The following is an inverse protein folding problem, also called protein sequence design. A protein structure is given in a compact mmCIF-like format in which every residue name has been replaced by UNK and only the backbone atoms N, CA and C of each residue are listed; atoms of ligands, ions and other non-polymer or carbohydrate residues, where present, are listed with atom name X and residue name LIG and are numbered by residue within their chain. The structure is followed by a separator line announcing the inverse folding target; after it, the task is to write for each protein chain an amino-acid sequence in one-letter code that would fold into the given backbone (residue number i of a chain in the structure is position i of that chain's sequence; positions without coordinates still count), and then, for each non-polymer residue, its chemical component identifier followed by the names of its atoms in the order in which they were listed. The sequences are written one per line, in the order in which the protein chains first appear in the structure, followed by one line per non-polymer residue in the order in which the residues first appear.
data_IF_143634484366
#
_entry.id   IF_143634484366
#
_cell.length_a   1.000
_cell.length_b   1.000
_cell.length_c   1.000
_cell.angle_alpha   90.00
_cell.angle_beta   90.00
_cell.angle_gamma   90.00
#
_symmetry.space_group_name_H-M   'P 1'
#
loop_
_entity.id
_entity.type
_entity.pdbx_description
1 polymer ?
#
# COMPACT_ATOMS: atom_id res chain seq x y z
N UNK A 1 2.48 -12.55 32.58
CA UNK A 1 2.75 -12.82 31.77
C UNK A 1 1.83 -11.23 30.99
N UNK A 2 2.81 -10.87 30.23
CA UNK A 2 2.03 -8.94 29.87
C UNK A 2 1.10 -9.52 28.70
N UNK A 3 -0.10 -7.94 28.68
CA UNK A 3 -1.73 -8.40 28.63
C UNK A 3 -1.39 -7.65 27.14
N UNK A 4 -1.61 -7.87 26.16
CA UNK A 4 -1.30 -7.20 24.40
C UNK A 4 -2.04 -6.17 24.74
N UNK A 5 -2.15 -4.89 25.03
CA UNK A 5 -2.23 -3.69 25.12
C UNK A 5 -1.94 -2.89 24.55
N UNK A 6 -2.23 -1.58 23.92
CA UNK A 6 -1.55 -0.58 23.25
C UNK A 6 -1.04 0.44 23.93
N UNK A 7 -1.68 0.02 25.24
CA UNK A 7 -1.45 1.19 26.74
C UNK A 7 0.12 0.74 27.39
N UNK A 8 0.43 -0.53 27.16
CA UNK A 8 1.56 -1.52 27.73
C UNK A 8 2.45 -0.77 27.56
N UNK A 9 3.48 0.25 28.59
CA UNK A 9 4.52 0.76 28.34
C UNK A 9 5.91 -0.95 28.33
N UNK A 10 6.36 -1.03 27.37
CA UNK A 10 7.12 -2.46 27.30
C UNK A 10 8.76 -1.57 27.77
N UNK A 11 8.91 -0.76 28.32
CA UNK A 11 10.45 -0.30 28.45
C UNK A 11 10.82 -0.84 30.25
N UNK A 12 9.48 -1.00 30.69
CA UNK A 12 9.50 -1.62 32.10
C UNK A 12 9.96 -3.21 31.96
N UNK A 13 10.02 -3.96 31.22
CA UNK A 13 10.58 -5.30 30.75
C UNK A 13 12.18 -5.27 30.68
N UNK A 14 12.86 -3.64 29.77
CA UNK A 14 14.03 -3.86 29.85
C UNK A 14 15.21 -4.17 30.38
N UNK A 15 15.14 -4.83 31.17
CA UNK A 15 16.16 -4.63 32.08
C UNK A 15 15.98 -6.10 32.37
N UNK A 16 14.65 -6.32 32.74
CA UNK A 16 14.64 -8.00 33.00
C UNK A 16 15.03 -8.71 31.59
N UNK A 17 15.05 -8.01 30.78
CA UNK A 17 14.97 -8.64 29.64
C UNK A 17 16.95 -9.14 29.22
N UNK A 18 17.59 -7.79 29.56
CA UNK A 18 18.94 -7.12 29.91
C UNK A 18 19.28 -8.62 30.27
N UNK A 19 18.91 -8.49 31.58
CA UNK A 19 19.96 -9.77 32.35
C UNK A 19 19.75 -11.14 32.21
N UNK A 20 18.86 -11.40 31.78
CA UNK A 20 18.42 -12.78 31.05
C UNK A 20 19.67 -13.09 29.58
N UNK A 21 19.88 -11.92 29.08
CA UNK A 21 20.45 -11.64 28.05
C UNK A 21 21.98 -11.95 28.37
N UNK A 22 22.52 -11.28 29.15
CA UNK A 22 23.98 -11.28 29.98
C UNK A 22 24.43 -12.56 30.71
N UNK A 23 23.10 -13.40 30.95
CA UNK A 23 23.44 -14.68 32.35
C UNK A 23 23.84 -15.50 31.04
N UNK A 24 22.70 -15.65 30.08
CA UNK A 24 23.17 -16.42 28.90
C UNK A 24 24.60 -16.54 28.19
N UNK A 25 24.73 -15.24 27.81
CA UNK A 25 26.65 -14.86 27.85
C UNK A 25 27.29 -14.90 28.53
N UNK A 26 27.14 -15.19 29.83
CA UNK A 26 28.30 -15.20 30.64
C UNK A 26 28.37 -16.98 30.54
N UNK A 27 27.55 -17.95 30.32
CA UNK A 27 27.50 -19.44 30.16
C UNK A 27 27.88 -19.72 28.59
N UNK A 28 28.10 -18.95 27.87
CA UNK A 28 28.32 -18.99 26.61
C UNK A 28 27.21 -19.60 25.46
N UNK A 29 26.03 -19.75 26.09
CA UNK A 29 24.66 -19.89 25.24
C UNK A 29 24.23 -18.75 24.66
N UNK A 30 23.29 -19.46 23.70
CA UNK A 30 22.90 -19.13 22.91
C UNK A 30 21.35 -18.09 23.02
N UNK A 31 20.79 -17.30 23.14
CA UNK A 31 19.20 -17.47 23.39
C UNK A 31 18.65 -16.46 22.49
N UNK A 32 17.52 -16.95 21.84
CA UNK A 32 16.52 -17.35 21.04
C UNK A 32 15.53 -16.16 21.62
N UNK A 33 15.27 -14.57 21.42
CA UNK A 33 14.09 -13.80 21.72
C UNK A 33 12.82 -14.38 20.73
N UNK A 34 11.88 -15.10 20.97
CA UNK A 34 11.02 -15.24 19.88
C UNK A 34 9.72 -14.22 20.84
N UNK A 35 9.18 -13.33 20.14
CA UNK A 35 8.03 -12.58 20.36
C UNK A 35 6.76 -13.47 19.70
N UNK A 36 5.54 -13.17 20.11
CA UNK A 36 4.46 -13.47 19.40
C UNK A 36 3.67 -12.71 18.41
N UNK A 37 4.43 -12.37 17.56
CA UNK A 37 3.86 -11.33 16.13
C UNK A 37 3.24 -11.61 15.84
N UNK A 38 1.30 -11.87 15.74
CA UNK A 38 0.61 -12.12 14.94
C UNK A 38 0.72 -10.69 13.93
N UNK A 39 1.64 -10.57 12.46
CA UNK A 39 1.84 -10.57 11.79
C UNK A 39 0.70 -9.81 11.14
N UNK A 40 -0.03 -8.47 11.48
CA UNK A 40 -0.86 -8.37 10.58
C UNK A 40 -1.47 -8.53 9.06
N UNK A 41 -1.34 -9.84 8.56
CA UNK A 41 -1.49 -10.48 7.19
C UNK A 41 -2.12 -9.37 6.60
N UNK A 42 -3.09 -8.27 6.44
CA UNK A 42 -3.53 -7.70 5.86
C UNK A 42 -4.36 -6.44 6.29
N UNK A 43 -3.23 -5.27 6.61
CA UNK A 43 -3.86 -3.91 5.81
C UNK A 43 -5.16 -3.75 5.26
N UNK A 44 -6.05 -3.02 6.30
CA UNK A 44 -7.18 -2.02 5.82
C UNK A 44 -6.97 -0.43 5.94
N UNK A 45 -6.68 -0.36 4.46
CA UNK A 45 -6.83 1.33 4.18
C UNK A 45 -7.76 2.06 5.12
N UNK A 46 -7.80 3.05 5.84
CA UNK A 46 -8.66 3.57 6.33
C UNK A 46 -9.21 4.73 5.52
N UNK A 47 -8.99 5.12 4.26
CA UNK A 47 -9.22 6.34 3.43
C UNK A 47 -9.15 6.00 1.81
N UNK A 48 -10.36 6.28 1.49
CA UNK A 48 -11.02 6.17 -0.13
C UNK A 48 -10.22 6.84 -0.89
N UNK A 49 -8.87 7.46 -0.27
CA UNK A 49 -8.09 8.08 -1.64
C UNK A 49 -7.54 6.97 -2.23
N UNK A 50 -7.79 6.62 -3.50
CA UNK A 50 -7.07 5.71 -4.33
C UNK A 50 -8.15 4.82 -4.45
N UNK A 51 -9.52 5.16 -4.44
CA UNK A 51 -10.48 4.03 -4.44
C UNK A 51 -10.84 4.00 -6.34
N UNK A 52 -10.20 4.33 -6.82
CA UNK A 52 -11.04 4.57 -8.47
C UNK A 52 -10.48 3.49 -9.24
N UNK A 53 -11.25 2.88 -10.33
CA UNK A 53 -10.84 1.48 -10.36
C UNK A 53 -9.83 1.47 -11.47
N UNK A 54 -9.22 0.08 -12.04
CA UNK A 54 -8.58 0.37 -13.22
C UNK A 54 -8.76 0.58 -14.70
N UNK A 55 -10.26 0.62 -14.43
CA UNK A 55 -11.53 0.62 -16.22
C UNK A 55 -11.52 1.77 -16.48
N UNK A 56 -11.44 2.78 -14.79
CA UNK A 56 -11.72 3.87 -14.84
C UNK A 56 -10.49 4.90 -15.30
N UNK A 57 -9.39 4.53 -14.91
CA UNK A 57 -8.32 5.05 -15.42
C UNK A 57 -7.61 4.51 -16.85
N UNK A 58 -8.57 3.34 -17.48
CA UNK A 58 -8.31 3.45 -18.87
C UNK A 58 -8.86 4.46 -19.46
N UNK A 59 -10.43 4.12 -19.36
CA UNK A 59 -11.44 5.34 -20.39
C UNK A 59 -10.97 6.74 -19.77
N UNK A 60 -10.55 6.77 -18.83
CA UNK A 60 -9.84 8.46 -18.97
C UNK A 60 -8.09 8.65 -19.71
N UNK A 61 -7.82 7.91 -19.75
CA UNK A 61 -6.62 7.93 -20.73
C UNK A 61 -7.00 7.73 -21.65
N UNK A 62 -8.11 6.94 -22.69
CA UNK A 62 -8.62 6.94 -23.85
C UNK A 62 -9.36 8.67 -24.55
N UNK A 63 -9.89 8.93 -23.49
CA UNK A 63 -10.26 10.20 -23.91
C UNK A 63 -9.41 11.20 -23.83
N UNK A 64 -8.54 11.34 -23.16
CA UNK A 64 -7.13 12.36 -23.36
C UNK A 64 -6.88 11.72 -24.99
N UNK A 65 -6.03 10.83 -25.16
CA UNK A 65 -5.09 10.32 -25.96
C UNK A 65 -6.02 10.40 -27.17
N UNK A 66 -7.20 9.89 -27.61
CA UNK A 66 -8.42 10.14 -28.67
C UNK A 66 -8.48 11.58 -28.66
N UNK A 67 -8.24 12.64 -28.04
CA UNK A 67 -8.28 14.39 -27.77
C UNK A 67 -10.25 14.50 -27.48
N UNK A 68 -10.94 13.92 -27.23
CA UNK A 68 -12.25 13.76 -26.68
C UNK A 68 -12.64 14.73 -25.76
N UNK A 69 -11.24 14.67 -24.71
CA UNK A 69 -11.49 15.27 -23.73
C UNK A 69 -10.35 15.85 -22.97
N UNK A 70 -10.08 17.13 -22.23
CA UNK A 70 -9.17 17.79 -21.64
C UNK A 70 -9.10 16.86 -20.49
N UNK A 71 -7.86 16.96 -19.42
CA UNK A 71 -7.36 16.14 -18.66
C UNK A 71 -8.21 16.42 -17.51
N UNK A 72 -8.77 17.54 -17.45
CA UNK A 72 -9.83 18.06 -16.19
C UNK A 72 -11.05 17.27 -16.02
N UNK A 73 -11.65 17.50 -17.73
CA UNK A 73 -12.83 16.99 -17.92
C UNK A 73 -13.03 15.37 -17.73
N UNK A 74 -11.80 14.73 -18.11
CA UNK A 74 -11.86 13.35 -18.36
C UNK A 74 -11.67 12.88 -16.94
N UNK A 75 -10.88 13.30 -16.25
CA UNK A 75 -10.42 12.76 -14.51
C UNK A 75 -12.01 12.95 -13.66
N UNK A 76 -12.53 13.96 -13.79
CA UNK A 76 -13.83 14.24 -13.21
C UNK A 76 -15.31 13.36 -13.69
N UNK A 77 -15.33 13.17 -15.50
CA UNK A 77 -16.00 11.76 -15.82
C UNK A 77 -15.53 11.16 -15.25
N UNK A 78 -14.64 10.29 -14.98
CA UNK A 78 -14.31 9.10 -15.09
C UNK A 78 -13.88 8.73 -13.19
N UNK A 79 -14.35 9.72 -12.49
CA UNK A 79 -13.82 9.79 -11.00
C UNK A 79 -12.50 9.41 -10.71
N UNK A 80 -11.55 9.83 -11.54
CA UNK A 80 -9.66 9.35 -11.11
C UNK A 80 -9.41 10.96 -10.78
N UNK A 81 -8.23 10.72 -10.55
CA UNK A 81 -7.28 12.15 -9.70
C UNK A 81 -6.67 12.71 -11.18
N UNK A 82 -6.70 14.04 -11.37
CA UNK A 82 -5.94 14.69 -12.77
C UNK A 82 -4.86 14.82 -12.88
N UNK A 83 -4.33 14.95 -11.62
CA UNK A 83 -2.78 14.75 -11.27
C UNK A 83 -1.75 13.33 -12.03
N UNK A 84 -2.95 12.22 -11.02
CA UNK A 84 -2.54 10.84 -11.41
C UNK A 84 -2.42 10.62 -13.03
N UNK A 85 -3.59 10.90 -13.58
CA UNK A 85 -4.17 11.28 -15.70
C UNK A 85 -2.97 11.65 -15.89
N UNK A 86 -2.52 12.65 -15.58
CA UNK A 86 -1.33 13.51 -16.56
C UNK A 86 -0.22 12.60 -16.33
N UNK A 87 0.41 11.66 -15.15
CA UNK A 87 1.69 11.32 -15.08
C UNK A 87 1.11 10.34 -15.86
N UNK A 88 0.52 9.18 -15.89
CA UNK A 88 0.20 8.37 -16.58
C UNK A 88 0.40 8.33 -18.33
N UNK A 89 -0.48 9.62 -18.85
CA UNK A 89 -0.85 9.96 -20.25
C UNK A 89 1.19 10.65 -20.56
N UNK A 90 1.69 11.46 -19.90
CA UNK A 90 3.27 11.62 -19.72
C UNK A 90 3.84 10.54 -20.04
N UNK A 91 3.68 9.43 -19.48
CA UNK A 91 4.78 8.11 -19.55
C UNK A 91 4.45 7.49 -20.67
N UNK A 92 2.97 7.58 -20.99
CA UNK A 92 2.90 6.73 -22.50
C UNK A 92 3.32 7.65 -23.76
N UNK A 93 3.14 9.02 -23.67
CA UNK A 93 3.64 9.79 -24.66
C UNK A 93 5.42 9.68 -24.66
N UNK A 94 5.51 9.90 -23.59
CA UNK A 94 7.31 9.60 -23.66
C UNK A 94 7.91 8.01 -24.26
N UNK A 95 6.77 7.16 -24.48
CA UNK A 95 6.83 6.03 -25.05
C UNK A 95 7.75 5.10 -23.81
N UNK A 96 7.70 5.34 -22.51
CA UNK A 96 8.08 4.74 -21.05
C UNK A 96 7.46 3.64 -20.77
N UNK A 97 5.97 3.45 -21.04
CA UNK A 97 5.24 2.41 -21.08
C UNK A 97 3.96 2.68 -21.50
N UNK A 98 3.52 1.24 -22.43
CA UNK A 98 2.28 1.19 -22.62
C UNK A 98 0.83 0.93 -22.01
N UNK A 99 0.06 1.29 -22.66
CA UNK A 99 -1.29 1.18 -21.95
C UNK A 99 -1.95 0.12 -21.38
N UNK A 100 -0.76 -1.36 -21.88
CA UNK A 100 -1.65 -2.42 -21.23
C UNK A 100 -0.78 -2.72 -20.22
N UNK A 101 0.70 -2.52 -20.15
CA UNK A 101 1.31 -2.44 -18.90
C UNK A 101 1.07 -1.86 -17.97
N UNK A 102 0.26 -0.47 -18.21
CA UNK A 102 0.01 0.12 -16.90
C UNK A 102 -1.45 -0.36 -16.35
N UNK A 103 -1.94 -0.97 -17.22
CA UNK A 103 -3.31 -1.86 -16.94
C UNK A 103 -2.89 -2.80 -15.54
N UNK A 104 -1.67 -3.42 -16.24
CA UNK A 104 -1.15 -4.85 -15.54
C UNK A 104 -0.62 -4.07 -13.76
N UNK A 105 0.16 -3.21 -14.09
CA UNK A 105 0.44 -2.82 -12.69
C UNK A 105 -0.33 -1.99 -11.93
N UNK A 106 -1.31 -1.33 -12.42
CA UNK A 106 -2.71 -0.94 -11.82
C UNK A 106 -3.39 -1.74 -11.24
N UNK A 107 -3.70 -3.16 -11.88
CA UNK A 107 -4.16 -4.03 -11.37
C UNK A 107 -4.14 -5.06 -10.40
N UNK A 108 -2.59 -5.04 -10.19
CA UNK A 108 -1.60 -5.60 -9.26
C UNK A 108 -1.66 -5.24 -7.55
N UNK A 109 -1.35 -3.03 -8.02
CA UNK A 109 -1.35 -2.33 -6.69
C UNK A 109 -2.63 -2.14 -6.60
N UNK A 110 -3.74 -1.85 -7.22
CA UNK A 110 -5.41 -2.02 -6.51
C UNK A 110 -5.96 -2.63 -6.97
N UNK A 111 -6.20 -4.02 -6.47
CA UNK A 111 -6.54 -5.21 -6.12
C UNK A 111 -8.38 -4.68 -6.82
N UNK A 112 -9.16 -4.76 -7.36
CA UNK A 112 -10.32 -4.30 -7.90
C UNK A 112 -10.91 -4.95 -6.59
N UNK A 113 -11.72 -3.76 -5.91
CA UNK A 113 -12.28 -4.00 -5.28
C UNK A 113 -13.91 -4.43 -5.09
N UNK A 114 -14.47 -5.39 -5.84
CA UNK A 114 -15.86 -6.16 -6.41
C UNK A 114 -16.22 -4.85 -5.41
N UNK A 115 -17.42 -4.29 -6.07
CA UNK A 115 -18.11 -3.70 -5.08
C UNK A 115 -19.80 -4.62 -4.63
N UNK A 116 -19.33 -5.42 -3.39
CA UNK A 116 -20.47 -6.05 -2.81
C UNK A 116 -21.58 -5.99 -3.30
N UNK A 117 -22.31 -6.42 -4.29
CA UNK A 117 -23.77 -6.33 -4.08
C UNK A 117 -24.52 -6.50 -3.22
#
# INVERSE_FOLDING_TARGET
MASDSPDQNLTQYFSLCNDFIHAARLREGNVLIHWYIKMVRTYKKKSSRGSWSVENMKHAIDAVLSKSAGYRKAAQMHGVPQTTLERHVAKIRKGEVSLTRLQVTLSLYFPNKKKKS
#
